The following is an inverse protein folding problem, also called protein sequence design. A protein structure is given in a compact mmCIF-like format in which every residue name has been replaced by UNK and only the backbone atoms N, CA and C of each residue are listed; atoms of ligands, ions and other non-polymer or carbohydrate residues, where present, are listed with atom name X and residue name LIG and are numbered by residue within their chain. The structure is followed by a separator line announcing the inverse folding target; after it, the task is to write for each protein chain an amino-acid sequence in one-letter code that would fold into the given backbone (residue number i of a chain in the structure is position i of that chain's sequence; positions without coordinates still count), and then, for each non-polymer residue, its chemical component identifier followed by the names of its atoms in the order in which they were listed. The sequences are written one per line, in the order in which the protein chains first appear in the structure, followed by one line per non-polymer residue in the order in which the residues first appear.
data_IF_456419971056
#
_entry.id   IF_456419971056
#
_cell.length_a   1.000
_cell.length_b   1.000
_cell.length_c   1.000
_cell.angle_alpha   90.00
_cell.angle_beta   90.00
_cell.angle_gamma   90.00
#
_symmetry.space_group_name_H-M   'P 1'
#
loop_
_entity.id
_entity.type
_entity.pdbx_description
1 polymer ?
#
# COMPACT_ATOMS: atom_id res chain seq x y z
N UNK A 1 68.07 -4.10 7.34
CA UNK A 1 67.52 -2.80 7.69
C UNK A 1 66.43 -2.47 6.35
N UNK A 2 65.45 -2.77 6.61
CA UNK A 2 64.05 -2.39 6.05
C UNK A 2 63.66 -3.96 5.45
N UNK A 3 62.62 -4.76 6.20
CA UNK A 3 61.70 -5.29 5.22
C UNK A 3 60.87 -5.95 6.59
N UNK A 4 60.18 -5.15 6.85
CA UNK A 4 59.32 -5.16 8.30
C UNK A 4 58.39 -4.75 8.72
N UNK A 5 57.57 -3.37 7.73
CA UNK A 5 56.23 -2.91 8.70
C UNK A 5 55.56 -2.81 6.87
N UNK A 6 54.51 -3.45 6.45
CA UNK A 6 53.61 -3.52 5.88
C UNK A 6 52.48 -4.50 6.09
N UNK A 7 52.11 -5.10 7.56
CA UNK A 7 51.12 -6.14 6.96
C UNK A 7 50.44 -6.02 8.75
N UNK A 8 49.83 -4.78 9.14
CA UNK A 8 48.94 -4.71 10.37
C UNK A 8 48.03 -3.93 10.24
N UNK A 9 47.97 -3.75 8.89
CA UNK A 9 46.59 -2.29 8.96
C UNK A 9 45.27 -2.56 7.63
N UNK A 10 44.67 -4.08 8.09
CA UNK A 10 42.85 -3.36 7.44
C UNK A 10 42.70 -5.06 7.94
N UNK A 11 41.63 -4.95 9.16
CA UNK A 11 40.10 -5.13 9.97
C UNK A 11 40.05 -4.71 10.78
N UNK A 12 39.88 -3.49 10.87
CA UNK A 12 38.55 -2.53 12.10
C UNK A 12 37.48 -2.94 11.36
N UNK A 13 37.03 -4.59 11.22
CA UNK A 13 35.81 -4.46 11.30
C UNK A 13 34.57 -3.62 12.15
N UNK A 14 34.28 -2.51 11.48
CA UNK A 14 33.34 -1.86 12.30
C UNK A 14 32.19 -2.88 12.06
N UNK A 15 32.19 -2.72 13.34
CA UNK A 15 30.78 -3.91 13.83
C UNK A 15 29.91 -2.47 14.08
N UNK A 16 29.21 -2.27 13.18
CA UNK A 16 28.09 -1.03 13.80
C UNK A 16 27.22 -1.66 14.45
N UNK A 17 27.54 -1.82 15.69
CA UNK A 17 26.11 -2.48 16.73
C UNK A 17 25.09 -1.26 16.16
N UNK A 18 24.36 -1.77 15.46
CA UNK A 18 22.88 -0.81 15.35
C UNK A 18 22.42 -0.74 16.94
N UNK A 19 22.32 0.57 17.52
CA UNK A 19 22.28 0.99 18.96
C UNK A 19 20.88 0.97 17.98
N UNK A 20 20.18 -0.32 19.25
CA UNK A 20 18.60 -0.73 19.52
C UNK A 20 18.18 0.38 20.24
N UNK A 21 16.89 1.14 19.74
CA UNK A 21 16.20 2.18 20.85
C UNK A 21 15.42 1.49 21.50
N UNK A 22 15.77 1.19 22.85
CA UNK A 22 14.69 0.80 24.32
C UNK A 22 14.38 1.82 24.53
N UNK A 23 13.29 1.68 24.74
CA UNK A 23 12.48 2.41 26.13
C UNK A 23 12.42 2.05 27.52
N UNK A 24 12.09 2.35 28.75
CA UNK A 24 11.72 1.74 30.10
C UNK A 24 10.35 0.97 29.99
N UNK A 25 10.11 -0.10 29.91
CA UNK A 25 9.12 -1.08 30.17
C UNK A 25 7.94 -0.46 31.68
N UNK A 26 7.12 -0.40 31.58
CA UNK A 26 5.72 0.81 32.05
C UNK A 26 5.54 -0.68 33.36
N UNK A 27 5.72 -0.49 34.57
CA UNK A 27 5.48 -1.45 35.74
C UNK A 27 4.18 -1.09 36.50
N UNK A 28 3.62 -2.29 36.33
CA UNK A 28 2.36 -2.25 37.04
C UNK A 28 2.31 -3.48 38.05
N UNK A 29 1.87 -2.72 39.23
CA UNK A 29 2.09 -3.53 40.21
C UNK A 29 0.61 -3.28 41.13
N UNK A 30 0.71 -4.83 41.64
CA UNK A 30 -0.71 -5.40 42.13
C UNK A 30 -0.73 -5.43 43.55
N UNK A 31 -1.66 -4.90 44.36
CA UNK A 31 -1.10 -4.95 45.84
C UNK A 31 -2.59 -6.16 46.49
N UNK A 32 -2.68 -6.35 47.53
CA UNK A 32 -3.49 -7.19 48.00
C UNK A 32 -3.75 -7.22 49.46
N UNK A 33 -5.39 -6.89 49.92
CA UNK A 33 -5.04 -6.65 51.09
C UNK A 33 -6.39 -7.22 51.78
N UNK A 34 -6.22 -8.07 52.89
CA UNK A 34 -6.80 -9.35 52.84
C UNK A 34 -7.81 -8.85 54.41
N UNK A 35 -8.77 -9.02 54.47
CA UNK A 35 -9.83 -9.05 55.40
C UNK A 35 -10.24 -10.26 56.50
N UNK A 36 -9.73 -10.87 57.01
CA UNK A 36 -9.91 -12.31 57.07
C UNK A 36 -11.28 -12.25 57.97
N UNK A 37 -11.90 -11.44 59.01
CA UNK A 37 -12.66 -11.02 59.64
C UNK A 37 -13.67 -10.18 59.15
N UNK A 38 -13.66 -10.50 57.82
CA UNK A 38 -14.87 -9.20 57.10
C UNK A 38 -16.71 -9.81 57.36
N UNK A 39 -17.38 -8.87 57.49
CA UNK A 39 -18.71 -9.91 57.32
C UNK A 39 -19.29 -9.32 56.32
N UNK A 40 -19.96 -10.66 55.31
CA UNK A 40 -20.48 -10.06 54.25
C UNK A 40 -22.20 -9.90 54.14
N UNK A 41 -22.81 -10.12 55.11
CA UNK A 41 -24.15 -9.28 55.67
C UNK A 41 -24.36 -7.91 55.87
N UNK A 42 -22.81 -7.48 56.15
CA UNK A 42 -22.58 -5.78 56.22
C UNK A 42 -22.52 -5.20 54.90
N UNK A 43 -21.14 -6.02 53.99
CA UNK A 43 -21.33 -5.99 52.56
C UNK A 43 -22.36 -5.04 51.93
N UNK A 44 -23.29 -5.92 51.87
CA UNK A 44 -24.60 -6.22 51.35
C UNK A 44 -25.73 -5.35 51.35
N UNK A 45 -25.48 -4.82 52.38
CA UNK A 45 -26.52 -3.52 53.24
C UNK A 45 -26.30 -2.31 51.84
N UNK A 46 -24.81 -2.39 51.57
CA UNK A 46 -24.65 -1.42 50.57
C UNK A 46 -24.60 -2.02 49.17
N UNK A 47 -25.48 -1.42 48.24
CA UNK A 47 -26.16 -1.11 46.92
C UNK A 47 -25.20 -0.96 45.91
N UNK A 48 -24.77 -0.11 46.46
CA UNK A 48 -23.13 0.51 45.84
C UNK A 48 -21.64 0.52 46.58
N UNK A 49 -21.24 -0.42 47.05
CA UNK A 49 -19.93 -0.83 47.98
C UNK A 49 -18.82 -0.87 46.90
N UNK A 50 -19.26 -1.14 45.79
CA UNK A 50 -17.97 -1.57 44.86
C UNK A 50 -17.38 0.03 44.73
N UNK A 51 -18.19 1.10 44.61
CA UNK A 51 -18.03 2.39 43.99
C UNK A 51 -17.15 2.87 45.31
N UNK A 52 -17.70 2.92 46.78
CA UNK A 52 -17.45 3.22 47.98
C UNK A 52 -15.96 2.88 48.33
N UNK A 53 -15.80 1.52 48.21
CA UNK A 53 -14.49 0.58 48.44
C UNK A 53 -13.67 1.69 47.18
N UNK A 54 -13.69 1.08 46.37
CA UNK A 54 -13.19 1.96 45.29
C UNK A 54 -12.38 3.71 45.21
N UNK A 55 -13.46 4.49 45.71
CA UNK A 55 -13.20 5.93 46.71
C UNK A 55 -12.22 5.74 47.46
N UNK A 56 -12.89 4.72 48.65
CA UNK A 56 -12.19 4.55 49.92
C UNK A 56 -10.58 4.63 49.38
N UNK A 57 -10.17 3.34 48.92
CA UNK A 57 -8.85 2.88 48.86
C UNK A 57 -8.67 4.27 47.85
N UNK A 58 -8.53 4.86 46.23
CA UNK A 58 -8.20 5.90 45.80
C UNK A 58 -7.59 6.93 46.71
N UNK A 59 -8.48 7.79 47.98
CA UNK A 59 -8.29 8.55 48.56
C UNK A 59 -6.76 7.93 49.48
N UNK A 60 -6.97 6.74 49.95
CA UNK A 60 -5.67 6.44 50.77
C UNK A 60 -4.54 6.05 49.86
N UNK A 61 -4.37 6.09 48.49
CA UNK A 61 -3.47 6.37 47.83
C UNK A 61 -3.47 7.57 47.53
N UNK A 62 -3.96 8.22 47.64
CA UNK A 62 -3.79 9.63 46.93
C UNK A 62 -3.10 10.53 48.22
N UNK A 63 -3.38 9.87 49.21
CA UNK A 63 -2.66 10.22 50.74
C UNK A 63 -0.94 9.87 50.75
N UNK A 64 -0.75 8.76 50.03
CA UNK A 64 0.64 8.08 49.66
C UNK A 64 0.66 8.83 49.12
N UNK A 65 0.49 8.97 47.98
CA UNK A 65 0.80 9.83 46.59
C UNK A 65 1.54 11.05 46.66
N UNK A 66 0.95 12.18 47.24
CA UNK A 66 1.38 12.73 47.98
C UNK A 66 2.82 12.95 48.76
N UNK A 67 3.43 12.17 49.25
CA UNK A 67 4.29 12.00 49.73
C UNK A 67 5.19 11.57 49.24
N UNK A 68 5.06 9.73 48.32
CA UNK A 68 5.72 8.89 47.73
C UNK A 68 5.87 8.93 46.24
N UNK A 69 5.35 9.61 45.76
CA UNK A 69 4.76 9.78 44.19
C UNK A 69 4.72 8.16 43.48
N UNK A 70 4.12 7.11 44.46
CA UNK A 70 3.99 5.75 44.10
C UNK A 70 3.17 5.79 42.45
N UNK A 71 2.10 6.96 42.02
CA UNK A 71 1.74 6.81 41.13
C UNK A 71 1.96 7.59 40.24
N UNK A 72 1.34 7.93 38.91
CA UNK A 72 1.64 8.86 38.15
C UNK A 72 2.71 8.56 37.29
N UNK A 73 2.14 8.66 35.71
CA UNK A 73 3.20 9.24 34.49
C UNK A 73 4.11 10.11 34.30
N UNK A 74 5.02 9.83 33.44
CA UNK A 74 5.72 11.16 32.40
C UNK A 74 5.75 11.94 31.76
N UNK A 75 4.28 12.24 31.30
CA UNK A 75 3.26 12.91 30.31
C UNK A 75 3.18 14.26 31.08
N UNK A 76 3.69 15.30 30.15
CA UNK A 76 3.55 16.61 30.41
C UNK A 76 2.14 17.46 30.43
N UNK A 77 1.21 16.79 31.17
CA UNK A 77 -0.11 17.79 30.95
C UNK A 77 -1.03 17.19 32.08
N UNK A 78 -0.74 18.17 33.15
CA UNK A 78 -1.34 18.92 34.55
C UNK A 78 -2.57 18.12 34.97
N UNK A 79 -2.03 17.29 35.39
CA UNK A 79 -2.32 16.65 36.25
C UNK A 79 -1.46 15.57 37.12
N UNK A 80 -0.67 15.98 38.15
CA UNK A 80 0.81 15.70 37.92
C UNK A 80 0.78 14.39 39.26
N UNK A 81 -0.52 13.99 39.76
CA UNK A 81 -0.10 13.34 41.29
C UNK A 81 -1.28 12.46 41.03
N UNK A 82 -1.94 12.35 40.55
CA UNK A 82 -3.82 11.18 40.88
C UNK A 82 -3.30 9.91 39.75
N UNK A 83 -3.39 8.94 41.13
CA UNK A 83 -3.15 7.47 41.20
C UNK A 83 -5.13 7.29 40.12
N UNK A 84 -5.54 7.92 40.01
CA UNK A 84 -6.92 7.87 38.93
C UNK A 84 -7.15 6.74 37.89
N UNK A 85 -6.33 6.30 37.66
CA UNK A 85 -6.18 5.36 36.58
C UNK A 85 -6.09 3.95 37.42
N UNK A 86 -6.26 3.76 38.89
CA UNK A 86 -6.18 2.85 39.40
C UNK A 86 -7.19 1.38 39.32
N UNK A 87 -7.04 0.36 39.21
CA UNK A 87 -8.30 -0.39 39.45
C UNK A 87 -8.27 -1.66 40.70
N UNK A 88 -9.55 -1.06 41.18
CA UNK A 88 -9.71 -1.33 42.53
C UNK A 88 -10.33 -2.81 42.61
N UNK A 89 -10.41 -4.18 42.78
CA UNK A 89 -11.14 -5.13 43.01
C UNK A 89 -11.48 -4.93 43.97
N UNK A 90 -12.82 -5.71 44.69
CA UNK A 90 -12.99 -6.54 45.82
C UNK A 90 -12.95 -8.31 45.46
N UNK A 91 -13.03 -9.11 45.95
CA UNK A 91 -13.22 -10.34 46.08
C UNK A 91 -13.95 -11.25 47.09
N UNK A 92 -14.67 -12.32 47.25
CA UNK A 92 -15.14 -12.62 48.17
C UNK A 92 -14.32 -14.19 48.45
N UNK A 93 -13.38 -14.37 49.41
CA UNK A 93 -12.69 -15.43 49.32
C UNK A 93 -13.40 -16.96 50.41
N UNK A 94 -13.86 -16.55 51.14
CA UNK A 94 -14.99 -17.22 52.11
C UNK A 94 -15.67 -16.64 52.72
N UNK A 95 -16.52 -16.90 53.70
CA UNK A 95 -17.55 -15.95 54.17
C UNK A 95 -17.19 -15.36 55.47
N UNK A 96 -16.19 -15.39 55.62
CA UNK A 96 -15.31 -13.91 56.74
C UNK A 96 -14.46 -13.41 55.90
N UNK A 97 -14.02 -13.72 54.91
CA UNK A 97 -12.76 -13.39 54.52
C UNK A 97 -12.94 -12.43 53.12
N UNK A 98 -12.86 -11.40 52.99
CA UNK A 98 -13.02 -10.15 51.64
C UNK A 98 -11.05 -9.76 51.73
N UNK A 99 -10.76 -9.94 50.11
CA UNK A 99 -9.76 -9.26 49.97
C UNK A 99 -9.77 -8.48 49.28
N UNK A 100 -9.33 -7.30 49.08
CA UNK A 100 -8.95 -6.04 47.95
C UNK A 100 -8.10 -5.91 46.77
N UNK A 101 -7.90 -5.96 46.11
CA UNK A 101 -7.31 -6.07 44.54
C UNK A 101 -7.13 -4.49 44.20
N UNK A 102 -5.46 -3.92 44.16
CA UNK A 102 -5.35 -2.81 44.20
C UNK A 102 -4.03 -2.50 43.04
N UNK A 103 -4.65 -2.86 41.48
CA UNK A 103 -3.71 -2.07 40.54
C UNK A 103 -3.60 -0.94 39.66
N UNK A 104 -2.26 -0.87 39.65
CA UNK A 104 -1.69 0.65 39.22
C UNK A 104 -0.57 0.65 38.86
N UNK A 105 -0.26 1.44 37.62
CA UNK A 105 0.82 2.08 37.24
C UNK A 105 2.03 2.48 37.96
N UNK A 106 2.48 2.40 38.46
CA UNK A 106 3.55 2.99 39.91
C UNK A 106 5.25 3.31 38.84
N UNK A 107 5.44 4.19 39.31
CA UNK A 107 6.89 4.92 39.53
C UNK A 107 7.97 3.67 39.24
N UNK A 108 9.23 3.85 38.75
CA UNK A 108 10.32 2.73 38.99
C UNK A 108 10.95 2.54 40.25
N UNK A 109 11.48 1.68 41.12
CA UNK A 109 11.92 1.88 42.52
C UNK A 109 13.31 2.28 42.27
N UNK A 110 14.17 2.86 42.83
CA UNK A 110 13.55 3.78 44.52
C UNK A 110 12.83 5.15 44.33
N UNK A 111 11.26 4.78 44.78
CA UNK A 111 10.59 5.63 44.44
C UNK A 111 11.18 6.89 45.44
N UNK A 112 10.86 8.43 45.37
CA UNK A 112 11.56 9.33 45.85
C UNK A 112 10.32 9.46 46.74
N UNK A 113 10.50 10.59 47.89
CA UNK A 113 10.07 11.16 48.86
C UNK A 113 9.76 12.60 48.22
N UNK A 114 8.76 13.23 48.34
CA UNK A 114 8.36 14.51 47.85
C UNK A 114 8.56 15.64 48.67
N UNK A 115 9.04 15.61 49.60
CA UNK A 115 9.15 16.61 50.56
C UNK A 115 10.55 15.97 51.30
N UNK A 116 11.18 14.90 51.48
CA UNK A 116 12.42 14.83 52.56
C UNK A 116 13.14 13.68 51.16
N UNK A 117 14.62 13.95 51.46
CA UNK A 117 15.85 13.36 50.60
C UNK A 117 15.39 11.81 50.45
N UNK A 118 14.46 11.34 50.79
CA UNK A 118 14.79 9.98 51.22
C UNK A 118 13.93 8.82 50.26
N UNK A 119 14.62 7.89 49.96
CA UNK A 119 13.92 6.85 49.05
C UNK A 119 13.75 5.55 49.15
N UNK A 120 12.57 4.92 48.75
CA UNK A 120 11.91 4.21 49.54
C UNK A 120 11.31 2.91 48.41
N UNK A 121 10.85 1.60 48.29
CA UNK A 121 10.41 0.82 47.56
C UNK A 121 8.52 1.14 47.15
N UNK A 122 8.51 1.04 46.46
CA UNK A 122 6.50 0.67 46.48
C UNK A 122 5.90 0.51 47.46
N UNK A 123 6.91 -1.03 47.83
CA UNK A 123 6.02 -2.50 48.36
C UNK A 123 6.27 -1.35 49.91
N UNK A 124 7.71 -1.25 50.36
CA UNK A 124 8.06 -0.94 51.78
C UNK A 124 6.87 0.39 52.35
N UNK A 125 6.97 1.56 51.06
CA UNK A 125 5.81 2.44 51.62
C UNK A 125 4.50 1.97 51.78
N UNK A 126 3.81 0.96 50.87
CA UNK A 126 2.55 0.40 51.23
C UNK A 126 2.48 -0.08 52.21
N UNK A 127 3.14 -1.25 52.96
CA UNK A 127 3.51 -2.00 53.36
C UNK A 127 3.64 -1.25 55.03
N UNK A 128 4.27 0.14 55.12
CA UNK A 128 3.91 0.96 56.26
C UNK A 128 3.13 1.45 56.29
N UNK A 129 2.26 2.45 55.05
CA UNK A 129 1.20 3.05 55.19
C UNK A 129 -0.26 1.13 55.31
N UNK A 130 0.09 0.38 55.14
CA UNK A 130 -0.97 -0.64 56.34
C UNK A 130 -0.81 -0.64 56.94
N UNK A 131 0.10 -0.99 58.07
CA UNK A 131 0.42 -0.74 59.44
C UNK A 131 0.23 0.33 60.06
N UNK A 132 0.21 1.45 59.26
CA UNK A 132 -0.39 2.80 59.32
C UNK A 132 -1.93 2.74 59.35
N UNK A 133 -2.31 1.63 59.02
CA UNK A 133 -4.22 1.79 59.15
C UNK A 133 -4.42 3.06 57.57
N UNK A 134 -3.79 3.16 56.55
CA UNK A 134 -4.38 3.60 55.68
C UNK A 134 -5.68 3.24 55.03
N UNK A 135 -5.47 1.75 54.98
CA UNK A 135 -7.12 1.17 54.19
C UNK A 135 -8.28 1.15 55.81
N UNK A 136 -8.10 1.97 56.38
CA UNK A 136 -9.23 2.70 57.34
C UNK A 136 -9.39 3.84 57.81
N UNK A 137 -8.72 4.51 56.95
CA UNK A 137 -8.81 5.74 56.51
C UNK A 137 -9.64 6.76 56.91
N UNK A 138 -10.88 6.30 55.81
CA UNK A 138 -11.99 6.85 55.62
C UNK A 138 -13.23 6.35 56.17
N UNK A 139 -13.00 5.81 57.28
CA UNK A 139 -14.13 5.00 58.34
C UNK A 139 -15.08 3.94 57.27
N UNK A 140 -14.90 4.45 55.92
CA UNK A 140 -16.06 3.54 54.93
C UNK A 140 -15.39 1.92 54.99
N UNK A 141 -13.94 1.47 55.28
CA UNK A 141 -13.24 0.14 55.02
C UNK A 141 -13.32 -0.54 56.28
N UNK A 142 -13.88 0.29 57.68
CA UNK A 142 -13.75 -0.07 59.02
C UNK A 142 -14.80 -0.91 58.68
N UNK A 143 -16.19 -1.91 57.79
CA UNK A 143 -17.31 -2.34 57.93
C UNK A 143 -15.96 -3.96 57.76
N UNK A 144 -14.85 -3.97 56.90
CA UNK A 144 -14.34 -5.21 56.63
C UNK A 144 -13.49 -5.78 58.05
N UNK A 145 -13.35 -4.96 58.79
CA UNK A 145 -12.68 -5.42 60.06
C UNK A 145 -11.17 -5.09 60.00
N UNK A 146 -10.67 -5.43 60.90
CA UNK A 146 -8.90 -5.24 60.86
C UNK A 146 -8.15 -6.13 59.91
N UNK A 147 -7.79 -5.29 58.84
CA UNK A 147 -6.81 -6.34 57.49
C UNK A 147 -5.30 -6.86 58.17
N UNK A 148 -5.08 -7.89 57.49
CA UNK A 148 -4.02 -8.74 57.94
C UNK A 148 -2.73 -7.69 57.79
N UNK A 149 -1.95 -7.55 58.73
CA UNK A 149 -0.26 -6.71 58.75
C UNK A 149 0.74 -6.85 57.62
N UNK A 150 0.37 -8.19 56.86
CA UNK A 150 0.97 -8.62 55.92
C UNK A 150 0.44 -8.09 54.27
N UNK A 151 0.64 -7.14 53.47
CA UNK A 151 0.36 -6.96 52.21
C UNK A 151 0.55 -8.06 51.03
N UNK A 152 -0.14 -8.64 50.57
CA UNK A 152 0.71 -9.09 49.09
C UNK A 152 0.69 -8.48 47.67
N UNK A 153 2.03 -8.79 47.55
CA UNK A 153 2.09 -7.56 46.11
C UNK A 153 3.01 -8.69 45.35
N UNK A 154 2.68 -8.01 44.02
CA UNK A 154 2.93 -8.81 42.30
C UNK A 154 3.34 -7.33 41.73
N UNK A 155 4.24 -7.49 40.65
CA UNK A 155 4.34 -6.65 39.66
C UNK A 155 5.14 -7.33 38.67
N UNK A 156 4.44 -6.53 37.40
CA UNK A 156 4.64 -6.97 36.09
C UNK A 156 5.34 -5.79 35.19
N UNK A 157 6.01 -6.24 34.33
CA UNK A 157 6.52 -4.94 33.42
C UNK A 157 5.76 -5.35 32.00
N UNK A 158 5.38 -4.57 31.67
CA UNK A 158 4.56 -4.22 29.97
C UNK A 158 5.08 -3.43 29.32
N UNK A 159 5.25 -3.81 27.62
CA UNK A 159 5.71 -3.05 26.73
C UNK A 159 4.34 -2.32 26.27
N UNK A 160 4.88 -1.19 25.41
CA UNK A 160 3.65 -0.42 24.76
C UNK A 160 3.30 -1.06 23.16
N UNK A 161 2.37 -0.79 22.56
CA UNK A 161 2.14 -1.37 21.35
C UNK A 161 3.25 -0.93 20.83
N UNK A 162 3.91 -1.83 19.73
CA UNK A 162 5.18 -1.66 18.93
C UNK A 162 6.40 -2.18 19.35
N UNK A 163 6.58 -2.66 20.69
CA UNK A 163 7.60 -3.06 21.31
C UNK A 163 7.55 -4.43 22.00
N UNK A 164 8.81 -4.57 22.03
CA UNK A 164 9.07 -6.55 23.10
C UNK A 164 10.28 -6.10 24.29
N UNK A 165 9.38 -7.25 25.11
CA UNK A 165 10.21 -6.95 26.18
C UNK A 165 11.54 -7.68 26.49
N UNK A 166 12.44 -7.12 26.76
CA UNK A 166 14.07 -7.40 27.05
C UNK A 166 14.28 -7.02 28.38
N UNK A 167 15.14 -8.22 28.77
CA UNK A 167 16.12 -7.80 30.14
C UNK A 167 15.01 -7.30 30.91
N UNK A 168 13.68 -8.22 31.08
CA UNK A 168 12.65 -7.38 32.14
C UNK A 168 12.22 -6.75 32.56
N UNK A 169 12.30 -5.32 32.39
CA UNK A 169 12.32 -4.52 32.47
C UNK A 169 12.49 -2.79 31.59
N UNK A 170 12.93 -3.33 30.34
CA UNK A 170 12.82 -3.07 29.12
C UNK A 170 12.59 -3.10 28.09
N UNK A 171 11.84 -2.13 26.87
CA UNK A 171 11.11 -2.70 25.76
C UNK A 171 11.71 -1.88 24.74
N UNK A 172 12.36 -3.21 24.00
CA UNK A 172 12.77 -2.83 22.61
C UNK A 172 11.93 -2.07 21.26
N UNK A 173 12.14 -1.00 21.33
CA UNK A 173 10.97 -0.87 19.65
C UNK A 173 11.06 -1.73 18.18
N UNK A 174 9.84 -1.91 18.02
CA UNK A 174 10.24 -2.67 16.65
C UNK A 174 11.08 -1.61 15.57
N UNK A 175 12.37 -2.55 14.75
CA UNK A 175 12.55 -1.05 13.73
C UNK A 175 11.87 -1.23 12.57
N UNK A 176 11.89 -0.26 11.48
CA UNK A 176 11.59 0.30 11.06
C UNK A 176 11.34 -1.00 9.76
N UNK A 177 10.15 -1.16 9.03
CA UNK A 177 10.18 -2.08 8.10
C UNK A 177 9.98 -3.13 9.20
N UNK A 178 9.33 -3.28 10.01
CA UNK A 178 8.63 -4.67 10.78
C UNK A 178 7.36 -3.98 12.42
N UNK A 179 6.71 -4.95 12.05
CA UNK A 179 5.34 -4.32 13.27
C UNK A 179 5.34 -5.42 13.98
N UNK A 180 5.22 -5.01 15.63
CA UNK A 180 4.51 -5.94 16.91
C UNK A 180 3.57 -6.80 16.66
N UNK A 181 3.68 -7.96 16.63
CA UNK A 181 2.56 -9.17 16.31
C UNK A 181 2.01 -8.89 17.58
N UNK A 182 1.28 -8.74 18.19
CA UNK A 182 0.19 -9.14 19.81
C UNK A 182 -0.02 -10.80 19.78
N UNK A 183 0.09 -11.69 18.73
CA UNK A 183 -0.04 -12.76 18.92
C UNK A 183 0.93 -13.95 19.40
N UNK A 184 1.84 -13.37 18.46
CA UNK A 184 3.47 -13.96 18.64
C UNK A 184 4.37 -13.32 19.66
N UNK A 185 3.71 -12.13 20.18
CA UNK A 185 4.56 -10.98 20.97
C UNK A 185 6.42 -10.79 20.79
N UNK A 186 6.29 -11.11 18.99
CA UNK A 186 7.53 -10.83 18.08
C UNK A 186 7.64 -9.55 17.04
N UNK A 187 8.69 -8.91 16.69
CA UNK A 187 8.58 -7.76 16.04
C UNK A 187 8.88 -8.55 14.72
N UNK A 188 7.93 -8.92 13.74
CA UNK A 188 7.87 -9.41 12.56
C UNK A 188 8.07 -8.17 11.10
N UNK A 189 8.34 -8.79 9.86
CA UNK A 189 8.50 -7.93 9.05
C UNK A 189 7.41 -7.86 8.51
N UNK A 190 7.25 -6.44 7.85
CA UNK A 190 5.99 -5.75 6.87
C UNK A 190 6.27 -6.80 5.45
N UNK A 191 4.25 -7.42 5.73
CA UNK A 191 4.17 -8.24 4.61
C UNK A 191 4.71 -7.38 3.65
N UNK A 192 4.54 -7.95 1.90
CA UNK A 192 4.41 -7.56 0.96
C UNK A 192 3.07 -6.45 0.48
N UNK A 193 2.79 -5.55 0.04
CA UNK A 193 2.20 -4.50 -0.13
C UNK A 193 2.01 -3.49 0.89
N UNK A 194 3.09 -3.61 1.79
CA UNK A 194 3.17 -2.72 3.25
C UNK A 194 4.32 -2.39 3.39
N UNK A 195 4.65 -1.24 3.83
CA UNK A 195 6.00 -0.61 4.67
C UNK A 195 5.67 0.02 5.91
N UNK A 196 6.68 -0.06 6.91
CA UNK A 196 7.18 1.00 8.09
C UNK A 196 7.93 1.76 8.07
N UNK A 197 7.94 3.53 7.64
CA UNK A 197 9.00 4.25 7.99
C UNK A 197 9.49 4.92 9.46
N UNK A 198 8.79 4.47 10.43
CA UNK A 198 9.08 4.55 12.00
C UNK A 198 8.94 3.42 12.62
N UNK A 199 10.13 3.44 13.58
CA UNK A 199 10.17 2.56 14.77
C UNK A 199 8.71 2.53 15.97
N UNK A 200 9.01 1.29 16.27
CA UNK A 200 7.65 1.16 17.43
C UNK A 200 6.29 0.98 17.45
N UNK A 201 5.98 0.58 15.60
CA UNK A 201 4.93 0.45 15.23
C UNK A 201 3.78 -0.71 15.51
N UNK A 202 2.78 -1.00 15.69
CA UNK A 202 2.00 -2.14 15.88
C UNK A 202 1.23 -2.83 14.72
N UNK A 203 1.71 -1.73 13.64
CA UNK A 203 0.40 -2.51 11.90
C UNK A 203 1.57 -1.51 10.79
N UNK A 204 2.07 -2.30 10.29
CA UNK A 204 2.51 -1.57 8.52
C UNK A 204 1.60 -0.68 7.97
N UNK A 205 2.00 0.33 7.38
CA UNK A 205 1.54 1.03 6.36
C UNK A 205 1.13 0.54 5.12
N UNK A 206 -0.09 0.47 4.45
CA UNK A 206 -0.50 -0.02 3.48
C UNK A 206 -0.08 0.53 1.86
N UNK A 207 0.35 -0.27 1.04
CA UNK A 207 0.52 0.69 -0.20
C UNK A 207 -0.55 1.71 -0.69
N UNK A 208 -0.75 2.47 -1.82
CA UNK A 208 -1.72 3.25 -2.22
C UNK A 208 -2.46 1.80 -3.03
N UNK A 209 -3.59 2.16 -3.45
CA UNK A 209 -4.33 1.08 -4.15
C UNK A 209 -3.66 0.93 -5.94
N UNK A 210 -3.78 -0.38 -5.70
CA UNK A 210 -2.69 -1.13 -7.14
C UNK A 210 -1.29 -1.00 -7.00
N UNK A 211 -0.72 -0.52 -6.03
CA UNK A 211 0.75 -0.59 -5.85
C UNK A 211 1.24 -2.17 -4.69
N UNK A 212 2.03 -2.04 -4.71
CA UNK A 212 2.55 -3.17 -3.72
C UNK A 212 4.38 -3.05 -3.30
N UNK A 213 5.00 -3.96 -2.60
CA UNK A 213 6.20 -3.86 -1.83
C UNK A 213 7.01 -5.26 -2.79
N UNK A 214 8.00 -4.72 -3.30
CA UNK A 214 9.06 -6.07 -3.40
C UNK A 214 9.12 -7.21 -2.87
N UNK A 215 9.98 -6.15 -1.38
CA UNK A 215 10.29 -7.30 -0.92
C UNK A 215 9.88 -6.62 1.13
N UNK A 216 10.02 -8.28 1.70
CA UNK A 216 9.32 -8.01 3.02
C UNK A 216 10.23 -6.69 3.71
N UNK A 217 9.38 -6.10 4.74
CA UNK A 217 10.49 -5.51 5.30
C UNK A 217 10.57 -3.87 4.72
N UNK A 218 9.84 -3.62 4.13
CA UNK A 218 9.73 -2.26 3.40
C UNK A 218 9.64 -1.26 4.18
N UNK A 219 10.99 -0.35 4.38
CA UNK A 219 11.13 0.98 5.10
C UNK A 219 10.30 2.62 4.57
N UNK A 220 10.40 2.67 3.09
CA UNK A 220 9.75 3.61 3.25
C UNK A 220 8.73 3.81 2.09
N UNK A 221 7.36 4.58 1.76
CA UNK A 221 6.52 4.47 0.85
C UNK A 221 7.09 4.17 -0.06
N UNK A 222 8.32 4.91 -0.65
CA UNK A 222 9.01 5.09 -2.07
C UNK A 222 8.95 3.92 -2.59
N UNK A 223 9.34 2.79 -1.38
CA UNK A 223 9.25 0.99 -2.27
C UNK A 223 8.13 0.53 -2.64
N UNK A 224 6.78 1.04 -2.34
CA UNK A 224 5.80 0.97 -3.06
C UNK A 224 5.90 1.38 -4.38
N UNK A 225 5.41 0.17 -5.39
CA UNK A 225 6.04 -0.22 -6.97
C UNK A 225 4.35 -0.74 -7.44
N UNK A 226 3.86 -0.30 -8.97
CA UNK A 226 3.11 -0.78 -9.59
C UNK A 226 3.10 -2.10 -8.93
N UNK A 227 1.79 -2.72 -8.37
CA UNK A 227 1.58 -4.31 -8.72
C UNK A 227 0.84 -4.61 -9.81
N UNK A 228 1.76 -5.62 -10.86
CA UNK A 228 1.74 -5.92 -11.39
C UNK A 228 0.70 -7.35 -11.95
N UNK A 229 -0.38 -7.28 -12.65
CA UNK A 229 -1.38 -8.37 -12.27
C UNK A 229 -0.42 -9.54 -13.19
N UNK A 230 -1.30 -11.09 -13.03
CA UNK A 230 -0.87 -12.01 -13.25
C UNK A 230 -0.62 -11.87 -14.74
N UNK A 231 0.45 -12.98 -15.45
CA UNK A 231 0.83 -12.90 -16.75
C UNK A 231 1.42 -11.88 -16.99
N UNK A 232 1.99 -11.00 -16.40
CA UNK A 232 2.34 -9.57 -16.04
C UNK A 232 3.93 -9.69 -14.78
N UNK A 233 5.25 -8.84 -15.18
CA UNK A 233 5.69 -8.89 -14.11
C UNK A 233 5.82 -7.47 -14.35
N UNK A 234 6.64 -6.83 -13.29
CA UNK A 234 7.90 -6.09 -13.10
C UNK A 234 9.14 -5.09 -13.39
N UNK A 235 9.13 -4.45 -14.64
CA UNK A 235 10.46 -3.89 -15.12
C UNK A 235 11.21 -3.01 -14.37
N UNK A 236 12.05 -3.22 -13.31
CA UNK A 236 12.65 -2.48 -12.70
C UNK A 236 13.46 -0.77 -13.05
N UNK A 237 14.01 -1.46 -14.44
CA UNK A 237 13.88 0.12 -14.80
C UNK A 237 13.23 0.68 -15.55
N UNK A 238 12.06 0.01 -15.67
CA UNK A 238 10.86 1.36 -16.48
C UNK A 238 9.80 1.87 -15.50
N UNK A 239 9.37 0.94 -14.54
CA UNK A 239 8.75 0.97 -13.58
C UNK A 239 7.40 0.62 -14.06
N UNK A 240 7.19 -0.48 -15.05
CA UNK A 240 6.32 -0.81 -16.11
C UNK A 240 5.99 -2.34 -15.95
N UNK A 241 4.71 -2.86 -15.94
CA UNK A 241 4.40 -4.07 -16.26
C UNK A 241 4.29 -4.21 -17.44
N UNK A 242 5.46 -5.29 -17.57
CA UNK A 242 5.88 -6.19 -19.38
C UNK A 242 5.25 -7.65 -19.69
N UNK A 243 5.06 -8.28 -20.45
CA UNK A 243 4.41 -9.61 -20.54
C UNK A 243 5.15 -10.50 -20.49
N UNK A 244 5.13 -11.46 -20.03
CA UNK A 244 5.80 -12.89 -19.76
C UNK A 244 6.11 -12.84 -20.97
N UNK A 245 5.92 -13.31 -22.10
CA UNK A 245 5.59 -13.60 -23.44
C UNK A 245 5.60 -15.00 -23.81
N UNK A 246 5.24 -15.43 -24.89
CA UNK A 246 5.52 -16.91 -24.85
C UNK A 246 6.22 -18.04 -24.58
N UNK A 247 7.32 -17.85 -23.72
CA UNK A 247 8.23 -18.94 -23.26
C UNK A 247 8.10 -19.12 -21.65
N UNK A 248 7.21 -17.99 -21.22
CA UNK A 248 6.74 -18.03 -19.91
C UNK A 248 5.50 -17.67 -19.24
N UNK A 249 5.29 -17.81 -17.92
CA UNK A 249 3.58 -17.53 -17.37
C UNK A 249 4.33 -17.34 -15.84
N UNK A 250 2.97 -16.20 -15.13
CA UNK A 250 3.41 -15.54 -14.40
C UNK A 250 1.76 -15.56 -13.30
N UNK A 251 1.45 -16.81 -12.47
CA UNK A 251 0.27 -16.81 -11.53
C UNK A 251 0.04 -15.30 -10.79
N UNK A 252 1.13 -15.24 -9.81
CA UNK A 252 1.27 -14.25 -8.74
C UNK A 252 1.61 -13.20 -9.18
N UNK A 253 0.18 -12.23 -8.82
CA UNK A 253 0.70 -10.30 -9.00
C UNK A 253 1.68 -10.33 -8.27
N UNK A 254 2.18 -9.08 -9.07
CA UNK A 254 2.92 -8.18 -8.39
C UNK A 254 4.96 -8.82 -8.16
N UNK A 255 4.63 -9.31 -9.14
CA UNK A 255 5.84 -10.67 -9.59
C UNK A 255 6.94 -9.68 -10.22
N UNK A 256 8.41 -9.89 -9.87
CA UNK A 256 9.62 -9.15 -10.76
C UNK A 256 10.15 -10.00 -11.70
N UNK A 257 9.56 -10.83 -11.98
CA UNK A 257 9.86 -11.81 -12.79
C UNK A 257 8.76 -12.80 -13.30
N UNK A 258 9.03 -13.80 -15.01
CA UNK A 258 8.11 -14.93 -14.89
C UNK A 258 8.76 -16.10 -14.68
N UNK A 259 7.97 -17.24 -14.52
CA UNK A 259 8.45 -18.04 -14.40
C UNK A 259 8.20 -18.99 -16.31
N UNK A 260 9.50 -19.53 -16.45
CA UNK A 260 9.79 -20.52 -17.46
C UNK A 260 8.72 -21.67 -17.79
N UNK A 261 8.34 -22.21 -19.21
CA UNK A 261 7.36 -23.09 -19.00
C UNK A 261 8.57 -24.42 -19.08
N UNK A 262 8.02 -25.89 -19.01
CA UNK A 262 9.56 -26.89 -18.97
C UNK A 262 9.63 -26.78 -20.34
N UNK A 263 10.78 -27.25 -20.63
CA UNK A 263 11.59 -27.44 -21.78
C UNK A 263 10.62 -28.43 -22.94
N UNK A 264 10.63 -27.24 -23.93
CA UNK A 264 10.06 -28.07 -25.37
C UNK A 264 8.25 -27.59 -25.08
N UNK A 265 7.92 -26.69 -24.31
CA UNK A 265 6.63 -26.36 -24.40
C UNK A 265 7.00 -24.47 -24.18
N UNK A 266 5.75 -23.84 -24.65
CA UNK A 266 5.34 -22.69 -24.61
C UNK A 266 4.01 -22.13 -24.39
N UNK A 267 3.76 -20.90 -23.62
CA UNK A 267 2.77 -20.62 -23.33
C UNK A 267 1.82 -20.03 -24.50
N UNK A 268 -0.05 -20.60 -24.19
CA UNK A 268 -0.41 -20.40 -25.50
C UNK A 268 -0.44 -18.88 -25.69
N UNK A 269 -0.31 -18.07 -24.95
CA UNK A 269 -0.42 -16.42 -24.91
C UNK A 269 0.79 -15.74 -23.90
N UNK A 270 0.91 -14.37 -24.37
CA UNK A 270 2.00 -13.61 -23.88
C UNK A 270 2.10 -13.39 -22.50
N UNK A 271 0.71 -13.58 -22.12
CA UNK A 271 0.21 -12.93 -20.64
C UNK A 271 -0.33 -14.04 -20.19
N UNK A 272 0.18 -15.05 -20.15
CA UNK A 272 0.36 -17.02 -19.46
C UNK A 272 0.00 -16.97 -18.07
N UNK A 273 -0.87 -17.32 -17.14
CA UNK A 273 -1.65 -17.03 -15.27
C UNK A 273 -0.81 -18.37 -14.84
N UNK A 274 -0.67 -19.71 -16.21
CA UNK A 274 -1.00 -20.91 -14.83
C UNK A 274 -0.12 -21.70 -15.88
N UNK A 275 0.83 -22.90 -15.31
CA UNK A 275 1.33 -24.00 -16.05
C UNK A 275 0.16 -24.51 -16.71
N UNK A 276 -0.43 -24.35 -16.95
CA UNK A 276 -1.55 -25.48 -17.59
C UNK A 276 -1.48 -25.23 -19.11
N UNK A 277 -1.46 -23.78 -18.95
CA UNK A 277 -0.98 -22.99 -20.49
C UNK A 277 -0.02 -22.89 -21.06
N UNK A 278 1.44 -23.80 -20.79
CA UNK A 278 2.61 -24.22 -21.52
C UNK A 278 1.65 -25.52 -22.28
N UNK A 279 1.92 -25.25 -23.24
CA UNK A 279 1.53 -26.65 -24.22
C UNK A 279 2.91 -27.16 -24.96
N UNK A 280 3.14 -28.17 -25.72
CA UNK A 280 3.71 -28.38 -26.54
C UNK A 280 4.02 -27.27 -27.93
N UNK A 281 5.36 -26.96 -28.25
CA UNK A 281 5.57 -25.96 -29.33
C UNK A 281 4.90 -26.68 -30.80
N UNK A 282 4.55 -25.52 -31.37
CA UNK A 282 3.65 -26.63 -33.13
C UNK A 282 5.25 -26.80 -33.88
N UNK A 283 5.26 -27.91 -34.42
CA UNK A 283 5.81 -27.95 -35.39
C UNK A 283 6.53 -26.70 -36.33
N UNK A 284 7.96 -27.03 -37.07
CA UNK A 284 8.43 -26.24 -38.20
C UNK A 284 7.19 -25.98 -39.04
N UNK A 285 7.06 -24.52 -39.30
CA UNK A 285 5.86 -23.75 -40.13
C UNK A 285 4.20 -24.12 -39.42
N UNK A 286 4.59 -24.26 -38.49
CA UNK A 286 3.23 -24.12 -37.79
C UNK A 286 2.90 -23.07 -36.39
N UNK A 287 1.93 -21.88 -36.33
CA UNK A 287 1.54 -21.23 -35.13
C UNK A 287 0.48 -21.90 -34.20
N UNK A 288 0.24 -21.70 -33.13
CA UNK A 288 -0.71 -21.56 -32.16
C UNK A 288 -1.93 -20.83 -32.89
N UNK A 289 -2.97 -21.30 -33.05
CA UNK A 289 -4.30 -20.93 -32.70
C UNK A 289 -4.33 -20.45 -31.25
N UNK A 290 -5.39 -19.20 -30.57
CA UNK A 290 -6.56 -19.22 -29.82
C UNK A 290 -6.67 -19.98 -28.60
N UNK A 291 -7.36 -20.74 -29.52
CA UNK A 291 -7.58 -22.48 -28.61
C UNK A 291 -5.85 -23.05 -28.53
N UNK A 292 -5.26 -22.96 -28.92
CA UNK A 292 -4.21 -23.93 -28.49
C UNK A 292 -3.42 -24.67 -30.08
N UNK A 293 -4.44 -24.81 -31.08
CA UNK A 293 -4.14 -25.65 -32.00
C UNK A 293 -2.91 -25.39 -32.82
N UNK A 294 -2.21 -25.94 -33.78
CA UNK A 294 -1.43 -25.45 -34.76
C UNK A 294 -1.97 -25.53 -35.87
N UNK A 295 -1.93 -24.08 -36.59
CA UNK A 295 -2.13 -23.93 -37.78
C UNK A 295 -1.37 -23.36 -38.81
N UNK A 296 -0.97 -23.43 -40.26
CA UNK A 296 0.15 -22.83 -41.04
C UNK A 296 0.37 -21.65 -40.84
N UNK A 297 1.87 -21.06 -40.88
CA UNK A 297 2.11 -20.02 -40.81
C UNK A 297 1.94 -19.03 -41.97
N UNK A 298 1.49 -17.56 -41.95
CA UNK A 298 0.72 -17.02 -42.97
C UNK A 298 2.15 -16.46 -43.99
N UNK A 299 1.32 -16.28 -45.45
CA UNK A 299 2.37 -15.84 -46.42
C UNK A 299 2.97 -14.80 -45.94
N UNK A 300 4.49 -14.95 -46.21
CA UNK A 300 5.21 -13.84 -45.61
C UNK A 300 5.63 -14.45 -44.38
N UNK A 301 5.80 -15.35 -43.36
CA UNK A 301 6.23 -15.56 -42.44
C UNK A 301 6.42 -17.08 -42.58
N UNK A 302 7.99 -17.19 -41.78
CA UNK A 302 8.06 -18.85 -41.54
C UNK A 302 8.58 -19.42 -40.17
N UNK A 303 8.72 -20.53 -39.88
CA UNK A 303 8.93 -20.76 -38.66
C UNK A 303 9.78 -22.18 -38.52
N UNK A 304 11.33 -22.14 -38.25
CA UNK A 304 11.56 -23.06 -37.71
C UNK A 304 12.07 -23.73 -36.62
N UNK A 305 12.38 -24.95 -36.48
CA UNK A 305 12.49 -26.20 -35.65
C UNK A 305 12.60 -25.31 -34.23
N UNK A 306 13.33 -24.12 -34.10
CA UNK A 306 13.94 -23.80 -32.77
C UNK A 306 12.56 -22.61 -32.59
N UNK A 307 11.97 -21.69 -33.21
CA UNK A 307 11.53 -20.95 -33.10
C UNK A 307 9.65 -21.02 -32.48
N UNK A 308 9.63 -19.96 -31.82
CA UNK A 308 8.08 -19.97 -31.07
C UNK A 308 7.21 -19.84 -31.74
N UNK A 309 7.53 -18.58 -32.60
CA UNK A 309 6.38 -17.79 -33.30
C UNK A 309 7.20 -17.67 -34.78
N UNK A 310 6.19 -17.34 -35.55
CA UNK A 310 6.47 -17.29 -37.36
C UNK A 310 7.02 -15.83 -37.13
N UNK A 311 8.31 -15.87 -37.59
CA UNK A 311 9.37 -14.68 -38.15
C UNK A 311 8.67 -14.40 -39.56
N UNK A 312 8.85 -12.59 -39.34
CA UNK A 312 8.55 -12.23 -40.76
C UNK A 312 9.72 -12.74 -41.79
N UNK A 313 9.49 -12.85 -42.60
CA UNK A 313 10.57 -12.47 -43.92
C UNK A 313 11.16 -10.53 -44.13
N UNK A 314 12.40 -10.90 -44.74
CA UNK A 314 12.48 -9.30 -44.41
C UNK A 314 11.91 -8.87 -45.77
N UNK A 315 11.38 -7.39 -45.53
CA UNK A 315 10.53 -6.62 -46.28
C UNK A 315 10.39 -6.32 -48.09
N UNK A 316 11.40 -7.20 -48.66
CA UNK A 316 11.71 -7.24 -49.55
C UNK A 316 11.22 -8.64 -50.14
N UNK A 317 11.18 -9.95 -49.51
CA UNK A 317 10.97 -11.16 -49.41
C UNK A 317 9.52 -11.76 -49.03
N UNK A 318 8.86 -12.49 -49.48
CA UNK A 318 7.92 -13.46 -49.31
C UNK A 318 7.84 -14.50 -49.48
N UNK A 319 6.88 -15.53 -48.93
CA UNK A 319 6.95 -17.24 -48.96
C UNK A 319 5.83 -17.27 -50.03
N UNK A 320 5.92 -18.47 -50.67
CA UNK A 320 5.48 -18.65 -51.93
C UNK A 320 4.06 -19.06 -51.41
N UNK A 321 4.09 -20.04 -50.51
CA UNK A 321 3.08 -20.81 -49.44
C UNK A 321 2.82 -20.23 -47.90
N UNK A 322 1.49 -20.73 -47.49
CA UNK A 322 1.68 -21.03 -45.99
C UNK A 322 2.49 -22.32 -45.55
N UNK A 323 2.66 -21.87 -44.51
CA UNK A 323 3.53 -22.96 -43.30
C UNK A 323 5.07 -23.20 -43.63
N UNK A 324 5.56 -21.93 -44.55
CA UNK A 324 6.81 -22.25 -44.35
C UNK A 324 7.99 -21.92 -43.36
N UNK A 325 9.11 -23.13 -43.43
CA UNK A 325 9.70 -23.65 -41.92
C UNK A 325 11.17 -23.17 -42.32
N UNK A 326 11.49 -22.43 -43.14
CA UNK A 326 12.81 -21.55 -43.31
C UNK A 326 12.32 -20.32 -43.44
N UNK A 327 14.01 -19.48 -43.49
CA UNK A 327 14.21 -18.25 -43.94
C UNK A 327 14.19 -18.50 -46.11
N UNK A 328 15.29 -19.25 -46.66
CA UNK A 328 15.43 -19.84 -47.58
C UNK A 328 14.17 -19.51 -48.41
N UNK A 329 13.15 -19.89 -47.64
CA UNK A 329 11.55 -20.06 -48.44
C UNK A 329 11.26 -18.68 -48.65
N UNK A 330 11.78 -17.80 -48.29
CA UNK A 330 11.48 -16.23 -48.13
C UNK A 330 11.92 -15.69 -49.76
N UNK A 331 11.60 -15.93 -51.16
CA UNK A 331 11.66 -15.60 -52.05
C UNK A 331 11.47 -13.92 -52.50
N UNK A 332 12.47 -13.00 -53.07
CA UNK A 332 12.30 -11.76 -54.19
C UNK A 332 10.91 -12.08 -54.75
N UNK A 333 9.83 -11.27 -54.28
CA UNK A 333 8.48 -11.22 -55.42
C UNK A 333 8.97 -10.62 -56.77
N UNK A 334 9.10 -12.33 -57.51
CA UNK A 334 8.84 -11.92 -58.80
C UNK A 334 8.05 -11.50 -59.38
N UNK A 335 8.69 -10.42 -59.95
CA UNK A 335 6.95 -9.45 -60.60
C UNK A 335 6.71 -10.11 -62.00
N UNK A 336 5.55 -10.77 -61.42
CA UNK A 336 4.40 -10.95 -62.10
C UNK A 336 3.60 -9.54 -62.69
N UNK A 337 3.58 -9.36 -63.87
CA UNK A 337 2.71 -7.94 -64.37
C UNK A 337 1.52 -7.50 -64.03
N UNK A 338 1.65 -6.86 -62.57
CA UNK A 338 0.24 -6.12 -61.85
C UNK A 338 0.71 -5.24 -61.36
N UNK A 339 1.16 -4.43 -61.49
CA UNK A 339 1.50 -3.08 -60.78
C UNK A 339 0.52 -2.32 -60.68
N UNK A 340 -0.10 -2.98 -59.59
CA UNK A 340 -1.36 -1.96 -59.07
C UNK A 340 -0.96 -0.53 -58.70
N UNK A 341 -0.67 0.35 -59.32
CA UNK A 341 0.10 1.82 -59.30
C UNK A 341 -1.19 2.11 -58.82
N UNK A 342 -1.13 2.41 -57.59
CA UNK A 342 -2.22 3.46 -56.69
C UNK A 342 -2.27 4.82 -58.14
N UNK A 343 -3.03 5.35 -58.72
CA UNK A 343 -3.27 6.57 -59.14
C UNK A 343 -3.78 7.06 -58.05
N UNK A 344 -3.02 8.09 -57.74
CA UNK A 344 -3.44 9.00 -56.53
C UNK A 344 -4.29 10.39 -57.45
N UNK A 345 -5.28 10.29 -57.19
CA UNK A 345 -6.32 11.35 -58.24
C UNK A 345 -6.17 12.75 -57.68
N UNK A 346 -5.80 12.88 -56.51
CA UNK A 346 -5.45 13.90 -55.90
C UNK A 346 -3.95 14.36 -56.30
N UNK A 347 -3.53 13.76 -56.71
CA UNK A 347 -1.60 14.07 -57.41
C UNK A 347 -2.04 14.35 -58.79
N UNK A 348 -2.73 13.90 -59.60
CA UNK A 348 -2.56 13.68 -60.98
C UNK A 348 -3.54 15.18 -61.33
N UNK A 349 -4.21 15.69 -60.44
CA UNK A 349 -5.22 16.45 -60.84
C UNK A 349 -6.92 16.14 -61.21
N UNK A 350 -6.79 15.02 -61.56
CA UNK A 350 -8.29 14.28 -62.27
C UNK A 350 -9.13 14.53 -61.49
N UNK A 351 -9.43 14.97 -60.45
CA UNK A 351 -10.30 14.89 -59.57
C UNK A 351 -11.14 16.22 -59.65
N UNK A 352 -12.51 16.23 -59.10
CA UNK A 352 -13.73 16.90 -59.89
C UNK A 352 -13.90 17.75 -58.61
N UNK A 353 -13.03 17.84 -57.27
CA UNK A 353 -13.54 18.41 -56.04
C UNK A 353 -13.32 19.98 -56.29
N UNK A 354 -14.21 20.48 -55.69
CA UNK A 354 -14.59 22.27 -55.57
C UNK A 354 -12.96 22.52 -55.32
N UNK A 355 -12.76 24.07 -55.96
CA UNK A 355 -11.82 24.63 -55.71
C UNK A 355 -11.38 25.07 -53.88
N UNK A 356 -12.33 24.97 -52.99
CA UNK A 356 -12.50 25.25 -51.80
C UNK A 356 -12.20 24.13 -51.02
N UNK A 357 -12.01 22.86 -51.60
CA UNK A 357 -11.98 21.66 -50.93
C UNK A 357 -10.57 21.16 -51.24
N UNK A 358 -9.99 19.81 -50.14
CA UNK A 358 -9.01 19.22 -50.35
C UNK A 358 -9.59 17.88 -50.81
N UNK A 359 -8.95 17.73 -51.51
CA UNK A 359 -8.87 16.25 -52.33
C UNK A 359 -8.12 15.11 -51.32
N UNK A 360 -8.88 14.27 -50.85
CA UNK A 360 -7.95 13.05 -50.33
C UNK A 360 -7.87 11.91 -50.89
N UNK A 361 -7.16 10.86 -51.13
CA UNK A 361 -7.37 9.52 -51.56
C UNK A 361 -7.79 8.37 -51.01
N UNK A 362 -8.62 7.61 -51.36
CA UNK A 362 -8.93 6.47 -50.58
C UNK A 362 -8.45 4.92 -51.35
N UNK A 363 -8.52 3.70 -50.36
CA UNK A 363 -7.44 2.71 -51.22
C UNK A 363 -8.69 2.54 -52.64
N UNK A 364 -8.29 1.72 -53.79
CA UNK A 364 -8.85 1.29 -54.50
C UNK A 364 -9.75 0.42 -54.27
N UNK A 365 -11.19 0.56 -54.77
CA UNK A 365 -11.94 -1.04 -54.75
C UNK A 365 -12.37 -1.57 -56.21
N UNK A 366 -12.76 -2.43 -56.30
CA UNK A 366 -12.38 -3.16 -57.49
C UNK A 366 -11.85 -2.89 -58.79
N UNK A 367 -10.35 -2.36 -58.81
CA UNK A 367 -9.81 -1.89 -59.63
C UNK A 367 -9.99 -0.44 -60.02
N UNK A 368 -11.07 0.73 -59.33
CA UNK A 368 -12.01 1.97 -59.56
C UNK A 368 -10.84 2.62 -58.67
N UNK A 369 -10.47 3.61 -59.31
CA UNK A 369 -9.66 4.74 -58.42
C UNK A 369 -10.96 5.36 -57.82
N UNK A 370 -10.52 6.01 -56.62
CA UNK A 370 -11.80 6.46 -55.34
C UNK A 370 -10.89 7.29 -54.64
N UNK A 371 -11.35 8.58 -54.97
CA UNK A 371 -11.52 10.21 -54.08
C UNK A 371 -12.53 10.48 -53.23
N UNK A 372 -12.39 11.22 -52.57
CA UNK A 372 -12.84 11.76 -51.61
C UNK A 372 -13.01 13.64 -51.57
N UNK A 373 -14.51 14.38 -51.54
CA UNK A 373 -13.66 15.58 -51.40
C UNK A 373 -13.87 16.22 -50.02
N UNK A 374 -13.23 17.24 -49.23
CA UNK A 374 -14.12 17.30 -48.09
C UNK A 374 -13.60 19.68 -48.11
N UNK A 375 -14.41 19.92 -47.66
CA UNK A 375 -14.64 21.20 -47.80
C UNK A 375 -13.67 21.80 -46.86
N UNK A 376 -12.41 22.96 -46.98
CA UNK A 376 -11.82 23.37 -46.45
C UNK A 376 -11.89 24.44 -45.19
N UNK A 377 -11.62 23.98 -44.08
CA UNK A 377 -11.73 25.00 -42.60
C UNK A 377 -12.26 26.21 -43.12
N UNK A 378 -13.71 26.87 -42.66
CA UNK A 378 -13.72 28.20 -43.04
C UNK A 378 -14.96 27.63 -44.20
N UNK A 379 -15.14 26.61 -44.86
CA UNK A 379 -16.69 26.18 -46.08
C UNK A 379 -17.22 24.89 -45.56
N UNK A 380 -18.78 25.47 -46.18
CA UNK A 380 -19.32 23.91 -46.01
C UNK A 380 -20.09 23.63 -47.26
N UNK A 381 -20.11 22.13 -47.15
CA UNK A 381 -21.01 21.98 -48.41
C UNK A 381 -20.90 20.53 -48.61
N UNK A 382 -21.00 19.46 -49.59
CA UNK A 382 -20.23 18.46 -49.97
C UNK A 382 -19.26 17.94 -50.56
N UNK A 383 -17.99 19.14 -50.61
CA UNK A 383 -16.85 18.68 -51.23
C UNK A 383 -16.65 19.03 -52.90
N UNK A 384 -17.86 19.00 -53.52
CA UNK A 384 -17.86 18.96 -54.29
C UNK A 384 -18.39 20.60 -55.16
N UNK A 385 -18.83 21.29 -54.06
CA UNK A 385 -19.46 22.65 -53.80
C UNK A 385 -19.35 22.80 -52.45
N UNK A 386 -18.57 24.35 -52.76
CA UNK A 386 -18.16 24.41 -50.93
C UNK A 386 -18.34 26.06 -51.34
N UNK A 387 -19.27 26.35 -50.16
CA UNK A 387 -19.47 27.58 -50.23
C UNK A 387 -19.06 28.48 -48.34
N UNK A 388 -18.87 29.57 -48.36
CA UNK A 388 -18.57 30.26 -46.79
C UNK A 388 -19.25 30.24 -46.03
N UNK A 389 -18.45 29.57 -45.31
CA UNK A 389 -19.48 29.19 -43.67
C UNK A 389 -20.20 30.13 -42.83
N UNK A 390 -19.53 31.51 -43.38
CA UNK A 390 -20.67 32.67 -43.32
C UNK A 390 -21.38 33.27 -43.88
N UNK A 391 -21.99 32.80 -45.09
CA UNK A 391 -22.91 33.52 -46.26
C UNK A 391 -24.16 33.32 -45.47
N UNK A 392 -24.69 33.65 -44.89
CA UNK A 392 -26.49 33.69 -44.35
C UNK A 392 -26.09 33.15 -43.23
N UNK A 393 -25.00 33.08 -42.20
CA UNK A 393 -25.45 32.76 -41.24
C UNK A 393 -25.58 33.23 -39.93
N UNK A 394 -25.28 34.42 -39.96
CA UNK A 394 -25.53 35.85 -39.01
C UNK A 394 -26.61 36.11 -39.10
N UNK A 395 -27.62 36.84 -38.12
CA UNK A 395 -29.05 37.58 -38.76
C UNK A 395 -28.81 38.89 -38.28
N UNK A 396 -30.28 39.46 -38.96
CA UNK A 396 -30.07 40.89 -38.30
C UNK A 396 -28.64 41.56 -38.60
N UNK A 397 -27.56 41.38 -39.50
CA UNK A 397 -26.29 42.26 -40.16
C UNK A 397 -25.22 42.32 -39.08
N UNK A 398 -25.83 41.14 -38.35
CA UNK A 398 -24.16 40.89 -37.58
C UNK A 398 -23.06 40.55 -38.15
N UNK A 399 -22.11 40.71 -37.35
CA UNK A 399 -20.52 40.15 -37.76
C UNK A 399 -20.23 39.21 -37.83
N UNK A 400 -19.73 38.17 -39.21
CA UNK A 400 -19.64 36.98 -39.05
C UNK A 400 -18.19 36.67 -38.69
N UNK A 401 -17.35 36.16 -38.19
CA UNK A 401 -15.97 35.72 -38.14
C UNK A 401 -15.77 34.15 -38.18
N UNK A 402 -14.01 34.15 -38.30
CA UNK A 402 -13.73 32.43 -38.31
C UNK A 402 -12.89 32.33 -37.24
N UNK A 403 -12.73 31.60 -36.62
CA UNK A 403 -11.73 30.79 -35.73
C UNK A 403 -10.71 30.42 -36.59
N UNK A 404 -9.36 30.13 -36.57
CA UNK A 404 -8.06 29.69 -36.44
C UNK A 404 -8.07 28.07 -36.78
N UNK A 405 -9.23 27.15 -36.61
CA UNK A 405 -9.97 26.06 -37.18
C UNK A 405 -11.11 25.96 -38.09
N UNK A 406 -11.03 27.46 -38.49
CA UNK A 406 -12.31 27.51 -39.77
C UNK A 406 -13.77 27.42 -39.02
N UNK A 407 -14.14 27.33 -37.95
CA UNK A 407 -15.33 27.51 -36.97
C UNK A 407 -16.36 28.79 -37.13
N UNK A 408 -17.47 29.04 -37.40
CA UNK A 408 -18.09 30.44 -37.52
C UNK A 408 -18.41 30.66 -36.02
N UNK A 409 -18.11 32.06 -36.10
CA UNK A 409 -18.88 32.88 -34.82
C UNK A 409 -19.48 33.89 -35.25
N UNK A 410 -20.98 34.36 -34.76
CA UNK A 410 -21.47 35.57 -34.97
C UNK A 410 -20.92 36.31 -33.88
N UNK A 411 -20.72 37.87 -34.35
CA UNK A 411 -20.60 38.91 -33.07
C UNK A 411 -22.04 39.73 -33.75
N UNK A 412 -23.14 39.64 -32.37
CA UNK A 412 -24.53 40.36 -32.67
C UNK A 412 -24.17 41.70 -32.10
N UNK A 413 -24.93 42.75 -32.82
CA UNK A 413 -25.18 43.72 -32.79
C UNK A 413 -25.94 44.10 -31.43
N UNK A 414 -25.82 45.01 -30.52
CA UNK A 414 -26.50 45.63 -29.76
C UNK A 414 -27.90 45.40 -29.59
N UNK A 415 -28.34 44.78 -28.51
CA UNK A 415 -30.31 44.51 -28.73
C UNK A 415 -30.17 43.10 -29.17
N UNK A 416 -29.69 41.97 -29.79
CA UNK A 416 -29.52 41.02 -30.49
C UNK A 416 -28.40 40.26 -29.45
N UNK A 417 -28.90 38.59 -28.65
CA UNK A 417 -28.25 37.26 -29.11
C UNK A 417 -28.29 36.51 -29.38
N UNK A 418 -28.03 35.07 -28.62
CA UNK A 418 -28.28 33.78 -29.68
C UNK A 418 -26.71 33.18 -30.20
N UNK A 419 -26.92 32.25 -30.70
CA UNK A 419 -25.61 31.54 -31.76
C UNK A 419 -25.14 32.07 -33.32
N UNK A 420 -26.58 32.53 -33.97
CA UNK A 420 -26.45 33.26 -34.91
C UNK A 420 -27.43 34.74 -34.91
N UNK A 421 -27.61 35.49 -33.64
CA UNK A 421 -28.14 36.62 -33.29
C UNK A 421 -29.75 36.51 -33.73
N UNK A 422 -30.44 35.51 -33.71
CA UNK A 422 -31.64 35.40 -34.00
C UNK A 422 -32.53 35.92 -32.86
N UNK A 423 -32.52 36.14 -31.61
CA UNK A 423 -33.04 36.91 -30.66
C UNK A 423 -33.15 37.77 -30.34
N UNK A 424 -33.71 38.60 -30.05
CA UNK A 424 -33.81 40.23 -29.31
C UNK A 424 -33.61 40.32 -28.12
N UNK A 425 -32.94 41.50 -27.40
CA UNK A 425 -32.55 41.27 -26.11
C UNK A 425 -33.72 42.03 -25.25
#
# INVERSE_FOLDING_TARGET
MLAEWLLLAASAQIYVTAVRETVPAVRVVRFQVDYPNASLANINKYAKWNAIMRNSVLASLRFVNKHWLICGGSDSEKRLNDCGRVQVTGEIIREHYYRINVTFIAERDPIRNAKVDGTSTVFGVMQIGLRGGIFQYTNALKILGKPTSTLGFDEAFFCYRGSTLIDQDKCILCERGKFHNETTGICEPCGRGHYQTRSGRARCDSCPYGYTTINLGSTSANDCVVECPAGTYLELSTGRCELCGYMAYQPDPGSTSCRLCPSGTVSVSMNATSLSQCIGNCPPGLRHTPDGDCEPCPVGFFKSLNDVLCRPCDPSTTTEAVGSTSEQQCVLRAASSSECISTNQCATGEHKCHWLAACFDLPDEDNRPLYGCKCQPGFVGNGFECTDVCMNLCLHSAKCIKTSRGEPKCICRPGYRGKRCEFTV
#
